data_IF_614467846607
#
_entry.id   IF_614467846607
#
_cell.length_a   1.000
_cell.length_b   1.000
_cell.length_c   1.000
_cell.angle_alpha   90.00
_cell.angle_beta   90.00
_cell.angle_gamma   90.00
#
_symmetry.space_group_name_H-M   'P 1'
#
loop_
_entity.id
_entity.type
_entity.pdbx_description
1 polymer ?
#
# COMPACT_ATOMS: atom_id res chain seq x y z
N UNK A 1 -31.05 -4.82 -3.97
CA UNK A 1 -29.80 -4.78 -3.98
C UNK A 1 -29.90 -6.17 -3.37
N UNK A 2 -28.99 -7.45 -4.25
CA UNK A 2 -29.08 -8.72 -3.62
C UNK A 2 -27.52 -8.87 -3.17
N UNK A 3 -27.34 -9.18 -2.16
CA UNK A 3 -26.05 -9.05 -0.80
C UNK A 3 -26.01 -10.79 -0.89
N UNK A 4 -24.63 -10.94 -1.20
CA UNK A 4 -24.86 -12.56 -0.14
C UNK A 4 -25.42 -13.72 -1.31
N UNK A 5 -25.55 -13.78 -2.51
CA UNK A 5 -26.24 -14.77 -3.55
C UNK A 5 -25.49 -14.97 -4.41
N UNK A 6 -25.40 -15.91 -5.44
CA UNK A 6 -24.82 -16.06 -7.10
C UNK A 6 -25.43 -16.36 -7.82
N UNK A 7 -24.92 -15.66 -8.79
CA UNK A 7 -25.50 -16.16 -9.90
C UNK A 7 -25.73 -16.97 -10.57
N UNK A 8 -26.58 -18.13 -10.72
CA UNK A 8 -26.65 -19.78 -11.24
C UNK A 8 -26.45 -19.44 -12.82
N UNK A 9 -27.55 -18.69 -13.16
CA UNK A 9 -27.84 -19.02 -14.56
C UNK A 9 -28.09 -17.60 -15.61
N UNK A 10 -27.69 -17.60 -16.57
CA UNK A 10 -27.81 -16.57 -17.19
C UNK A 10 -28.36 -16.78 -18.38
N UNK A 11 -29.51 -16.13 -18.58
CA UNK A 11 -30.39 -16.79 -20.07
C UNK A 11 -31.48 -15.46 -20.76
N UNK A 12 -31.27 -15.10 -22.25
CA UNK A 12 -32.01 -14.05 -22.82
C UNK A 12 -33.83 -14.83 -22.56
N UNK A 13 -34.11 -13.93 -22.19
CA UNK A 13 -36.05 -14.32 -21.94
C UNK A 13 -36.55 -13.61 -23.48
N UNK A 14 -37.78 -13.87 -23.73
CA UNK A 14 -38.20 -13.61 -24.87
C UNK A 14 -38.44 -11.97 -25.52
N UNK A 15 -38.75 -11.53 -24.29
CA UNK A 15 -38.49 -10.07 -24.47
C UNK A 15 -37.22 -8.63 -25.04
N UNK A 16 -36.13 -10.32 -25.02
CA UNK A 16 -34.77 -9.76 -25.61
C UNK A 16 -34.12 -9.68 -24.65
N UNK A 17 -33.96 -9.13 -23.29
CA UNK A 17 -33.61 -8.47 -21.88
C UNK A 17 -32.84 -10.03 -21.51
N UNK A 18 -31.51 -9.97 -20.84
CA UNK A 18 -30.79 -11.23 -19.66
C UNK A 18 -32.05 -11.37 -18.90
N UNK A 19 -31.95 -12.66 -18.53
CA UNK A 19 -33.01 -12.80 -17.22
C UNK A 19 -31.35 -13.98 -16.18
N UNK A 20 -31.41 -13.17 -14.95
CA UNK A 20 -30.36 -13.50 -14.10
C UNK A 20 -31.13 -14.56 -12.94
N UNK A 21 -31.24 -15.95 -13.16
CA UNK A 21 -31.48 -16.51 -11.77
C UNK A 21 -30.51 -16.98 -10.63
N UNK A 22 -30.83 -16.11 -9.64
CA UNK A 22 -29.79 -16.41 -8.00
C UNK A 22 -30.20 -17.14 -7.27
N UNK A 23 -29.22 -17.53 -6.29
CA UNK A 23 -28.94 -18.65 -5.27
C UNK A 23 -30.02 -18.59 -4.44
N UNK A 24 -30.41 -17.43 -4.15
CA UNK A 24 -31.82 -17.05 -3.00
C UNK A 24 -33.06 -17.35 -3.72
N UNK A 25 -32.91 -17.49 -4.86
CA UNK A 25 -34.38 -18.03 -5.64
C UNK A 25 -34.96 -16.40 -6.17
N UNK A 26 -34.57 -15.40 -6.67
CA UNK A 26 -35.14 -14.51 -7.09
C UNK A 26 -34.39 -14.47 -8.68
N UNK A 27 -35.18 -14.05 -9.21
CA UNK A 27 -34.67 -13.46 -10.69
C UNK A 27 -34.47 -12.14 -11.04
N UNK A 28 -33.46 -11.79 -11.63
CA UNK A 28 -33.27 -10.06 -11.84
C UNK A 28 -33.32 -9.89 -13.66
N UNK A 29 -33.98 -8.85 -13.87
CA UNK A 29 -33.70 -8.48 -15.08
C UNK A 29 -32.89 -7.50 -15.57
N UNK A 30 -32.05 -7.72 -16.75
CA UNK A 30 -31.07 -6.63 -17.05
C UNK A 30 -30.69 -6.75 -18.46
N UNK A 31 -30.51 -5.26 -19.04
CA UNK A 31 -30.06 -4.86 -20.50
C UNK A 31 -28.63 -5.50 -21.01
N UNK A 32 -27.87 -5.18 -19.82
CA UNK A 32 -26.54 -5.78 -19.49
C UNK A 32 -26.00 -6.11 -18.35
N UNK A 33 -24.84 -7.61 -18.70
CA UNK A 33 -24.61 -7.72 -17.41
C UNK A 33 -22.64 -7.83 -17.97
N UNK A 34 -22.29 -7.01 -16.53
CA UNK A 34 -20.63 -7.03 -16.23
C UNK A 34 -19.87 -8.31 -15.61
N UNK A 35 -19.54 -8.69 -16.20
CA UNK A 35 -18.41 -9.78 -14.97
C UNK A 35 -17.36 -9.32 -14.30
N UNK A 36 -17.04 -9.38 -13.16
CA UNK A 36 -16.31 -8.43 -12.44
C UNK A 36 -15.85 -9.63 -10.91
N UNK A 37 -16.13 -10.84 -11.58
CA UNK A 37 -15.72 -11.99 -9.98
C UNK A 37 -14.38 -12.44 -9.90
N UNK A 38 -13.06 -11.55 -10.37
CA UNK A 38 -11.88 -11.78 -9.96
C UNK A 38 -11.19 -12.39 -11.22
N UNK A 39 -10.07 -12.62 -11.46
CA UNK A 39 -9.14 -12.78 -11.91
C UNK A 39 -8.47 -14.07 -11.96
N UNK A 40 -7.94 -15.09 -12.60
CA UNK A 40 -6.79 -16.18 -12.73
C UNK A 40 -5.50 -16.07 -14.16
N UNK A 41 -4.17 -15.76 -13.28
CA UNK A 41 -3.35 -16.01 -13.94
C UNK A 41 -3.45 -16.85 -15.49
N UNK A 42 -2.96 -16.46 -16.57
CA UNK A 42 -2.77 -16.68 -17.22
C UNK A 42 -2.02 -18.09 -17.86
N UNK A 43 -1.91 -19.52 -16.96
CA UNK A 43 -0.21 -20.32 -17.15
C UNK A 43 -0.90 -21.65 -17.87
N UNK A 44 -1.99 -21.94 -18.33
CA UNK A 44 -1.95 -23.02 -18.93
C UNK A 44 -1.53 -23.78 -19.68
N UNK A 45 -0.66 -22.98 -20.53
CA UNK A 45 0.26 -22.93 -21.84
C UNK A 45 1.92 -23.69 -21.00
N UNK A 46 2.09 -23.71 -19.87
CA UNK A 46 3.22 -24.06 -18.98
C UNK A 46 3.24 -25.66 -18.47
N UNK A 47 1.88 -25.71 -18.84
CA UNK A 47 1.66 -27.37 -18.65
C UNK A 47 2.50 -28.31 -19.49
N UNK A 48 3.69 -29.17 -18.88
CA UNK A 48 4.59 -29.90 -19.37
C UNK A 48 6.28 -29.45 -19.45
N UNK A 49 6.01 -27.91 -18.92
CA UNK A 49 7.32 -27.49 -19.43
C UNK A 49 8.60 -27.90 -18.41
N UNK A 50 8.04 -28.06 -17.49
CA UNK A 50 8.83 -28.32 -16.54
C UNK A 50 9.27 -27.14 -15.25
N UNK A 51 8.12 -25.96 -16.01
CA UNK A 51 8.29 -24.54 -14.86
C UNK A 51 7.06 -24.83 -13.67
N UNK A 52 7.76 -24.75 -12.16
CA UNK A 52 6.55 -25.32 -11.37
C UNK A 52 5.49 -23.91 -11.07
N UNK A 53 4.10 -24.82 -10.76
CA UNK A 53 3.44 -23.42 -11.08
C UNK A 53 2.43 -24.06 -9.63
N UNK A 54 1.73 -23.16 -8.91
CA UNK A 54 0.96 -23.35 -7.89
C UNK A 54 -0.43 -22.24 -7.90
N UNK A 55 -1.00 -22.29 -6.67
CA UNK A 55 -2.45 -22.42 -6.76
C UNK A 55 -2.29 -20.29 -6.57
N UNK A 56 -2.46 -20.35 -7.69
CA UNK A 56 -2.41 -18.40 -7.71
C UNK A 56 -1.21 -17.77 -8.91
N UNK A 57 -0.03 -18.81 -9.46
CA UNK A 57 0.48 -18.28 -10.45
C UNK A 57 2.09 -19.28 -10.33
N UNK A 58 2.70 -18.38 -10.75
CA UNK A 58 4.56 -19.29 -11.14
C UNK A 58 5.37 -19.01 -10.00
N UNK A 59 5.65 -19.30 -8.89
CA UNK A 59 6.88 -19.39 -8.03
C UNK A 59 7.63 -18.93 -8.90
N UNK A 60 8.35 -17.44 -8.04
CA UNK A 60 10.00 -16.82 -8.19
C UNK A 60 10.41 -16.39 -7.12
N UNK A 61 11.95 -16.18 -7.56
CA UNK A 61 12.87 -16.10 -6.48
C UNK A 61 12.54 -14.45 -6.09
N UNK A 62 14.04 -14.06 -5.24
CA UNK A 62 13.71 -12.44 -5.67
C UNK A 62 14.16 -11.62 -6.39
N UNK A 63 15.14 -12.70 -7.53
CA UNK A 63 15.61 -12.49 -8.41
C UNK A 63 14.48 -12.16 -9.46
N UNK A 64 13.19 -12.68 -9.56
CA UNK A 64 12.24 -12.97 -10.87
C UNK A 64 12.39 -14.48 -11.17
N UNK A 65 13.06 -15.13 -10.90
CA UNK A 65 13.50 -16.30 -11.38
C UNK A 65 12.99 -17.40 -11.33
N UNK A 66 12.58 -18.43 -11.81
CA UNK A 66 11.56 -19.23 -12.12
C UNK A 66 12.33 -20.57 -11.21
N UNK A 67 12.00 -21.67 -10.86
CA UNK A 67 12.47 -23.32 -10.61
C UNK A 67 13.79 -23.22 -11.84
N UNK A 68 13.25 -23.11 -13.32
CA UNK A 68 14.37 -23.52 -14.10
C UNK A 68 15.27 -22.22 -14.64
N UNK A 69 16.74 -22.48 -14.60
CA UNK A 69 17.53 -21.42 -14.89
C UNK A 69 17.33 -21.08 -15.90
N UNK A 70 17.50 -19.29 -15.93
CA UNK A 70 17.23 -18.47 -17.15
C UNK A 70 15.79 -18.36 -17.61
N UNK A 71 15.13 -18.98 -16.56
CA UNK A 71 13.70 -18.87 -16.98
C UNK A 71 12.93 -17.69 -16.41
N UNK A 72 12.56 -16.61 -16.34
CA UNK A 72 11.97 -15.67 -15.52
C UNK A 72 9.91 -15.37 -15.41
N UNK A 73 9.69 -14.90 -14.44
CA UNK A 73 8.04 -14.71 -14.71
C UNK A 73 7.97 -13.21 -13.74
N UNK A 74 7.07 -12.30 -14.54
CA UNK A 74 6.66 -11.14 -13.93
C UNK A 74 5.32 -10.95 -13.96
N UNK A 75 4.63 -9.98 -13.04
CA UNK A 75 3.66 -9.35 -13.15
C UNK A 75 2.24 -10.34 -12.44
N UNK A 76 0.91 -10.10 -12.62
CA UNK A 76 0.03 -11.18 -11.98
C UNK A 76 0.10 -12.70 -12.49
N UNK A 77 1.20 -13.12 -13.42
CA UNK A 77 1.05 -14.59 -13.25
C UNK A 77 2.12 -15.18 -11.97
N UNK A 78 2.98 -13.92 -11.42
CA UNK A 78 4.32 -14.54 -10.66
C UNK A 78 3.62 -14.38 -9.36
N UNK A 79 4.37 -15.53 -8.43
CA UNK A 79 3.91 -15.41 -6.98
C UNK A 79 5.50 -15.03 -6.23
N UNK A 80 5.38 -13.81 -6.33
CA UNK A 80 6.93 -13.17 -5.89
C UNK A 80 7.25 -13.30 -4.37
N UNK A 81 8.22 -12.40 -3.35
CA UNK A 81 8.49 -12.14 -2.45
C UNK A 81 7.49 -10.54 -2.20
N UNK A 82 7.06 -10.78 -0.54
CA UNK A 82 6.19 -9.71 0.07
C UNK A 82 6.47 -9.29 1.37
N UNK A 83 6.92 -7.94 1.48
CA UNK A 83 7.15 -7.50 2.40
C UNK A 83 6.91 -7.68 3.71
N UNK A 84 5.35 -8.23 3.56
CA UNK A 84 4.66 -8.42 5.23
C UNK A 84 4.33 -10.03 5.32
N UNK A 85 5.27 -10.75 4.61
CA UNK A 85 5.49 -12.48 4.72
C UNK A 85 5.88 -12.48 6.13
N UNK A 86 4.95 -13.71 6.44
CA UNK A 86 5.26 -14.25 7.70
C UNK A 86 4.36 -13.46 9.12
N UNK A 87 3.79 -12.20 8.36
CA UNK A 87 3.22 -11.58 9.96
C UNK A 87 2.03 -11.91 10.27
N UNK A 88 1.26 -13.11 9.57
CA UNK A 88 -0.01 -13.35 9.88
C UNK A 88 -0.10 -15.15 9.95
N UNK A 89 -1.08 -15.56 10.52
CA UNK A 89 -1.06 -17.27 10.25
C UNK A 89 -1.44 -17.42 8.89
N UNK A 90 -2.20 -16.78 8.03
CA UNK A 90 -2.83 -17.08 6.64
C UNK A 90 -1.49 -16.45 5.76
N UNK A 91 -0.35 -16.01 5.92
CA UNK A 91 0.01 -15.24 5.06
C UNK A 91 1.41 -16.48 4.93
N UNK A 92 1.48 -16.57 3.52
CA UNK A 92 2.42 -17.21 2.96
C UNK A 92 3.59 -16.68 2.79
N UNK A 93 5.13 -17.01 2.47
CA UNK A 93 6.35 -15.87 2.35
C UNK A 93 6.08 -15.65 0.75
N UNK A 94 4.89 -15.91 -0.03
CA UNK A 94 5.06 -15.29 -1.34
C UNK A 94 3.37 -15.42 -1.80
N UNK A 95 3.00 -14.56 -2.72
CA UNK A 95 1.91 -14.42 -2.84
C UNK A 95 1.56 -13.61 -4.23
N UNK A 96 0.58 -13.97 -5.20
CA UNK A 96 0.38 -12.87 -6.51
C UNK A 96 -0.52 -11.43 -6.12
N UNK A 97 0.47 -10.50 -6.37
CA UNK A 97 0.45 -9.33 -6.39
C UNK A 97 -0.34 -8.92 -7.70
N UNK A 98 -1.60 -9.09 -8.20
CA UNK A 98 -2.35 -8.36 -9.67
C UNK A 98 -2.37 -7.11 -9.38
N UNK A 99 -1.18 -6.40 -9.72
CA UNK A 99 -1.51 -4.70 -9.14
C UNK A 99 -0.32 -4.23 -10.42
N UNK A 100 -0.46 -3.10 -11.23
CA UNK A 100 0.36 -2.50 -12.24
C UNK A 100 1.48 -2.11 -11.77
N UNK A 101 2.08 -1.65 -10.51
CA UNK A 101 2.83 -1.25 -9.97
C UNK A 101 3.70 -2.59 -9.41
N UNK A 102 3.15 -3.45 -9.17
CA UNK A 102 3.99 -5.01 -8.54
C UNK A 102 4.58 -5.08 -9.99
N UNK A 103 3.53 -6.01 -10.86
CA UNK A 103 3.93 -6.19 -12.70
C UNK A 103 5.17 -5.01 -13.36
N UNK A 104 4.97 -3.40 -12.91
CA UNK A 104 6.59 -3.16 -13.54
C UNK A 104 7.58 -3.19 -12.69
N UNK A 105 7.38 -3.69 -11.87
CA UNK A 105 8.93 -3.78 -10.52
C UNK A 105 8.92 -5.11 -11.03
N UNK A 106 8.34 -6.03 -11.02
CA UNK A 106 8.63 -7.48 -11.63
C UNK A 106 9.28 -7.39 -12.69
N UNK A 107 8.95 -6.80 -13.70
CA UNK A 107 9.13 -6.32 -15.36
C UNK A 107 10.62 -5.97 -15.12
N UNK A 108 11.14 -4.23 -14.18
CA UNK A 108 12.25 -4.19 -14.08
C UNK A 108 12.92 -5.05 -13.63
N UNK A 109 12.92 -6.01 -12.48
CA UNK A 109 14.29 -6.87 -12.11
C UNK A 109 14.08 -8.17 -12.82
N UNK A 110 13.38 -8.71 -13.46
CA UNK A 110 13.20 -9.48 -14.21
C UNK A 110 14.27 -9.14 -15.75
N UNK A 111 13.78 -8.61 -16.01
CA UNK A 111 14.59 -7.25 -16.97
C UNK A 111 16.24 -7.13 -16.75
N UNK A 112 16.34 -6.63 -15.81
CA UNK A 112 17.71 -6.49 -15.35
C UNK A 112 18.86 -7.81 -15.13
N UNK A 113 17.87 -8.50 -13.97
CA UNK A 113 18.83 -9.93 -14.28
C UNK A 113 18.69 -10.93 -15.64
N UNK A 114 17.68 -11.03 -16.45
CA UNK A 114 18.41 -11.54 -17.82
C UNK A 114 19.02 -10.57 -18.35
N UNK A 115 19.78 -9.48 -18.14
CA UNK A 115 20.43 -8.65 -18.88
C UNK A 115 22.05 -8.99 -17.69
N UNK A 116 22.11 -9.43 -16.82
CA UNK A 116 22.98 -9.91 -16.39
C UNK A 116 23.42 -9.00 -15.40
N UNK A 117 22.51 -8.00 -14.85
CA UNK A 117 22.66 -7.47 -13.74
C UNK A 117 22.31 -7.97 -11.80
N UNK A 118 22.95 -8.22 -11.56
CA UNK A 118 22.51 -8.65 -10.08
C UNK A 118 22.00 -7.69 -9.47
N UNK A 119 20.53 -8.08 -9.65
CA UNK A 119 19.51 -7.15 -8.87
C UNK A 119 18.31 -8.10 -8.00
N UNK A 120 17.75 -7.44 -6.69
CA UNK A 120 17.06 -8.01 -6.11
C UNK A 120 15.54 -7.43 -5.67
N UNK A 121 14.73 -8.15 -5.91
CA UNK A 121 12.93 -7.48 -5.46
C UNK A 121 12.83 -7.53 -3.98
N UNK A 122 12.50 -6.32 -3.47
CA UNK A 122 12.61 -6.19 -2.06
C UNK A 122 11.17 -6.94 -1.49
N UNK A 123 10.37 -7.11 -2.32
CA UNK A 123 8.71 -7.79 -2.24
C UNK A 123 7.68 -6.67 -2.42
N UNK A 124 6.50 -7.08 -2.77
CA UNK A 124 5.46 -6.17 -3.13
C UNK A 124 4.59 -5.68 -1.57
N UNK A 125 3.92 -5.06 -1.84
CA UNK A 125 3.36 -3.97 -0.68
C UNK A 125 1.79 -3.84 -1.54
N UNK A 126 0.73 -4.95 -1.17
CA UNK A 126 -0.46 -4.96 -1.50
C UNK A 126 -1.31 -3.61 -1.16
N UNK A 127 -1.44 -2.85 -2.05
CA UNK A 127 -2.15 -1.65 -2.00
C UNK A 127 -2.93 -1.55 -3.25
N UNK A 128 -4.24 -1.09 -3.29
CA UNK A 128 -5.40 -0.45 -3.63
C UNK A 128 -5.76 0.89 -3.11
N UNK A 129 -5.96 1.59 -4.03
CA UNK A 129 -6.50 2.95 -4.01
C UNK A 129 -7.99 3.24 -5.03
N UNK A 130 -8.83 3.57 -4.93
CA UNK A 130 -10.21 3.01 -5.70
C UNK A 130 -11.42 4.63 -4.91
N UNK A 131 -11.78 5.42 -6.18
CA UNK A 131 -12.90 6.65 -5.96
C UNK A 131 -14.41 5.29 -6.16
N UNK A 132 -15.29 5.48 -4.80
CA UNK A 132 -16.44 5.44 -5.30
C UNK A 132 -17.28 6.42 -4.49
N UNK A 133 -18.39 7.12 -5.76
CA UNK A 133 -19.32 7.57 -4.96
C UNK A 133 -19.18 9.17 -4.42
N UNK A 134 -17.97 9.50 -4.78
CA UNK A 134 -17.19 10.80 -4.07
C UNK A 134 -16.31 10.66 -2.60
N UNK A 135 -15.82 9.04 -2.29
CA UNK A 135 -15.34 8.69 -1.38
C UNK A 135 -14.00 8.19 -2.38
N UNK A 136 -12.88 8.69 -1.51
CA UNK A 136 -11.61 8.04 -1.63
C UNK A 136 -11.36 6.57 -0.95
N UNK A 137 -11.10 5.67 -1.21
CA UNK A 137 -10.94 4.12 -0.33
C UNK A 137 -9.46 4.03 -0.89
N UNK A 138 -8.51 3.85 0.06
CA UNK A 138 -7.20 3.42 0.41
C UNK A 138 -7.09 1.91 1.46
N UNK A 139 -6.54 0.90 0.74
CA UNK A 139 -6.19 -0.19 1.29
C UNK A 139 -4.34 -0.52 1.57
N UNK A 140 -4.06 -0.88 2.52
CA UNK A 140 -2.71 -1.27 2.03
C UNK A 140 -1.86 -2.22 3.66
N UNK A 141 -1.43 -3.03 2.74
CA UNK A 141 -0.73 -4.52 4.01
C UNK A 141 -1.53 -4.76 4.33
N UNK A 142 -1.53 -5.17 5.60
CA UNK A 142 -2.37 -6.26 6.46
C UNK A 142 -3.98 -5.32 6.90
N UNK A 143 -4.84 -5.42 5.66
CA UNK A 143 -6.25 -4.73 6.46
C UNK A 143 -7.05 -5.29 7.58
N UNK A 144 -7.18 -6.41 7.13
CA UNK A 144 -7.45 -7.47 8.19
C UNK A 144 -6.62 -7.64 9.32
N UNK A 145 -7.82 -7.58 10.49
CA UNK A 145 -6.94 -7.67 11.60
C UNK A 145 -6.63 -8.59 12.71
N UNK A 146 -5.98 -9.43 11.78
CA UNK A 146 -6.21 -10.87 12.15
C UNK A 146 -5.11 -11.18 13.22
N UNK A 147 -5.41 -11.05 14.55
CA UNK A 147 -4.95 -11.03 15.84
C UNK A 147 -3.82 -9.57 15.78
N UNK A 148 -3.84 -8.79 15.33
CA UNK A 148 -3.13 -7.25 15.44
C UNK A 148 -3.98 -6.48 15.97
N UNK A 149 -3.15 -5.45 17.06
CA UNK A 149 -4.34 -4.68 17.93
C UNK A 149 -4.05 -3.11 16.53
N UNK A 150 -5.16 -2.73 17.06
CA UNK A 150 -5.74 -1.35 15.67
C UNK A 150 -5.62 -0.19 16.70
N UNK A 151 -6.06 0.95 15.20
CA UNK A 151 -6.22 1.94 15.88
C UNK A 151 -7.34 2.31 14.84
N UNK A 152 -8.65 3.09 15.39
CA UNK A 152 -9.52 3.37 14.10
C UNK A 152 -9.95 4.50 14.82
N UNK A 153 -10.18 5.53 13.65
CA UNK A 153 -10.88 7.22 13.37
C UNK A 153 -11.99 6.16 13.01
N UNK A 154 -13.08 6.96 13.35
CA UNK A 154 -14.53 7.54 12.94
C UNK A 154 -15.27 8.23 12.97
N UNK A 155 -16.01 8.88 12.27
CA UNK A 155 -16.69 9.82 12.62
C UNK A 155 -17.79 9.67 11.87
N UNK A 156 -19.19 9.89 12.50
CA UNK A 156 -20.80 9.40 11.95
C UNK A 156 -21.27 11.49 11.03
N UNK A 157 -20.54 11.83 11.35
CA UNK A 157 -21.24 13.58 11.09
C UNK A 157 -20.23 13.71 9.58
N UNK A 158 -18.93 12.73 9.40
CA UNK A 158 -18.32 13.68 8.25
C UNK A 158 -17.99 11.73 7.83
N UNK A 159 -18.45 11.81 6.89
CA UNK A 159 -18.07 10.02 6.47
C UNK A 159 -16.50 9.96 6.33
N UNK A 160 -15.54 9.69 7.56
CA UNK A 160 -14.35 9.67 7.72
C UNK A 160 -14.27 8.19 8.36
N UNK A 161 -13.49 7.32 7.66
CA UNK A 161 -13.01 5.92 8.67
C UNK A 161 -11.83 5.87 7.99
N UNK A 162 -10.69 5.51 9.04
CA UNK A 162 -9.12 5.35 9.29
C UNK A 162 -8.94 4.12 10.03
N UNK A 163 -8.55 3.51 9.70
CA UNK A 163 -7.90 1.80 10.50
C UNK A 163 -6.31 1.92 10.47
N UNK A 164 -5.58 1.68 11.05
CA UNK A 164 -4.37 1.31 11.32
C UNK A 164 -4.27 -0.05 12.11
N UNK A 165 -3.27 -0.78 11.55
CA UNK A 165 -3.17 -2.31 11.95
C UNK A 165 -1.59 -2.09 12.12
N UNK A 166 -1.20 -2.64 13.52
CA UNK A 166 -0.18 -2.84 14.64
C UNK A 166 0.56 -4.54 14.49
N UNK A 167 1.87 -4.22 14.26
CA UNK A 167 2.16 -5.16 14.65
C UNK A 167 3.61 -4.26 15.66
N UNK A 168 3.28 -4.71 16.97
CA UNK A 168 4.27 -4.53 17.69
C UNK A 168 4.55 -2.61 17.38
N UNK A 169 5.73 -2.15 17.45
CA UNK A 169 5.90 -0.62 16.82
C UNK A 169 5.69 -0.12 15.28
N UNK A 170 5.24 -1.16 14.75
CA UNK A 170 5.07 -0.91 13.56
C UNK A 170 3.77 -1.18 12.84
N UNK A 171 3.77 -0.16 12.15
CA UNK A 171 2.23 -0.35 10.97
C UNK A 171 2.51 -1.23 9.73
N UNK A 172 1.89 -2.40 10.05
CA UNK A 172 1.67 -3.40 8.68
C UNK A 172 0.43 -3.38 8.22
N UNK A 173 -0.43 -2.24 8.43
CA UNK A 173 -1.20 -2.26 7.32
C UNK A 173 -2.51 -0.79 7.54
N UNK A 174 -3.34 -0.42 6.73
CA UNK A 174 -3.97 0.51 7.21
C UNK A 174 -5.05 0.61 6.31
N UNK A 175 -6.41 0.87 6.36
CA UNK A 175 -7.65 1.34 5.45
C UNK A 175 -8.41 3.06 6.20
N UNK A 176 -8.14 3.91 4.97
CA UNK A 176 -8.37 4.99 4.78
C UNK A 176 -9.89 4.79 3.77
N UNK A 177 -10.80 5.52 4.03
CA UNK A 177 -12.38 5.70 3.76
C UNK A 177 -12.69 7.06 4.23
N UNK A 178 -12.91 7.91 2.77
CA UNK A 178 -12.89 9.52 3.01
C UNK A 178 -13.68 10.43 2.04
N UNK A 179 -13.90 11.82 1.89
CA UNK A 179 -14.47 12.49 0.92
C UNK A 179 -12.64 12.70 0.14
N UNK A 180 -13.21 12.41 -0.99
CA UNK A 180 -12.20 13.05 -1.78
C UNK A 180 -11.33 13.86 -1.95
N UNK A 181 -12.01 15.68 -0.90
CA UNK A 181 -11.42 16.77 -1.06
C UNK A 181 -11.02 16.66 0.76
N UNK A 182 -11.02 15.25 1.28
CA UNK A 182 -10.14 15.05 2.56
C UNK A 182 -8.78 15.73 2.42
N UNK A 183 -7.96 16.70 2.67
CA UNK A 183 -6.55 16.88 2.38
C UNK A 183 -5.75 16.00 3.22
N UNK A 184 -6.64 15.22 4.55
CA UNK A 184 -5.63 14.73 5.59
C UNK A 184 -5.54 13.49 4.85
N UNK A 185 -6.59 12.59 4.33
CA UNK A 185 -6.72 11.60 3.53
C UNK A 185 -5.41 11.56 2.87
N UNK A 186 -5.39 12.40 1.64
CA UNK A 186 -4.37 12.33 0.58
C UNK A 186 -2.91 12.49 1.00
N UNK A 187 -2.68 13.40 2.48
CA UNK A 187 -1.51 13.70 2.87
C UNK A 187 -0.64 12.53 3.63
N UNK A 188 -1.62 11.88 3.90
CA UNK A 188 -1.05 10.30 4.48
C UNK A 188 -1.31 9.02 3.93
N UNK A 189 -1.67 8.72 2.90
CA UNK A 189 -1.53 8.03 2.31
C UNK A 189 -0.14 7.38 1.62
N UNK A 190 0.54 8.96 1.41
CA UNK A 190 2.23 8.19 0.37
C UNK A 190 2.97 8.15 1.90
N UNK A 191 2.92 8.98 3.34
CA UNK A 191 3.37 8.38 4.24
C UNK A 191 3.46 7.81 4.69
N UNK A 192 1.99 6.97 5.31
CA UNK A 192 1.50 5.64 5.76
C UNK A 192 2.21 4.28 4.71
N UNK A 193 1.91 4.60 3.24
CA UNK A 193 1.97 3.65 2.32
C UNK A 193 4.37 3.50 2.89
N UNK A 194 5.29 4.83 3.20
CA UNK A 194 6.05 4.72 3.36
C UNK A 194 6.19 3.99 4.83
N UNK A 195 5.97 3.81 5.96
CA UNK A 195 6.02 3.36 6.82
C UNK A 195 5.99 1.52 6.81
N UNK A 196 4.67 1.25 6.71
CA UNK A 196 4.81 0.20 5.65
C UNK A 196 5.48 -0.18 5.15
N UNK A 197 6.24 -0.27 3.84
CA UNK A 197 6.65 -0.73 2.73
C UNK A 197 8.37 -0.85 3.53
N UNK A 198 8.48 1.02 4.06
CA UNK A 198 9.83 0.55 4.70
C UNK A 198 10.36 -0.55 6.21
N UNK A 199 9.28 -1.18 6.56
CA UNK A 199 9.17 -1.20 8.57
C UNK A 199 10.11 -0.53 8.71
N UNK A 200 10.09 0.91 9.02
CA UNK A 200 10.82 1.09 10.37
C UNK A 200 10.01 1.33 11.82
N UNK A 201 10.71 0.61 12.45
CA UNK A 201 10.44 1.28 13.88
C UNK A 201 9.95 1.83 14.29
N UNK A 202 8.56 2.72 14.81
CA UNK A 202 8.37 3.97 15.39
C UNK A 202 8.34 4.22 16.80
N UNK A 203 8.87 3.46 17.34
CA UNK A 203 9.60 2.96 19.28
C UNK A 203 8.35 3.85 19.79
N UNK A 204 9.05 4.82 20.60
CA UNK A 204 7.86 5.70 21.52
C UNK A 204 6.43 6.40 20.16
N UNK A 205 7.06 6.99 19.36
CA UNK A 205 6.30 7.26 18.10
C UNK A 205 5.22 6.15 17.44
N UNK A 206 5.02 5.16 18.00
CA UNK A 206 4.05 4.39 17.83
C UNK A 206 2.84 4.61 18.93
N UNK A 207 3.36 5.13 20.16
CA UNK A 207 2.22 5.63 21.37
C UNK A 207 1.78 6.82 20.87
N UNK A 208 2.14 8.02 20.47
CA UNK A 208 1.74 8.89 19.52
C UNK A 208 1.15 9.04 18.51
N UNK A 209 1.13 8.18 17.31
CA UNK A 209 0.21 8.17 16.08
C UNK A 209 -1.15 7.59 16.56
N UNK A 210 -0.88 6.17 17.87
CA UNK A 210 -2.24 5.97 18.26
C UNK A 210 -2.59 7.02 19.12
N UNK A 211 -2.44 7.72 19.58
CA UNK A 211 -3.30 9.12 20.26
C UNK A 211 -3.67 9.92 19.61
N UNK A 212 -3.01 10.18 18.31
CA UNK A 212 -2.98 11.43 17.72
C UNK A 212 -2.44 10.74 15.83
N UNK A 213 -4.16 9.89 15.58
CA UNK A 213 -3.72 8.90 14.26
C UNK A 213 -4.47 9.99 12.90
N UNK A 214 -4.17 11.34 13.14
CA UNK A 214 -4.29 11.99 11.69
C UNK A 214 -2.75 12.68 11.81
N UNK A 215 -1.88 12.59 12.80
CA UNK A 215 -0.51 13.38 12.67
C UNK A 215 0.01 12.32 12.05
N UNK A 216 0.35 11.65 11.51
CA UNK A 216 1.53 10.12 10.55
C UNK A 216 3.10 11.23 10.31
N UNK A 217 2.51 12.29 10.07
CA UNK A 217 3.67 13.15 9.30
C UNK A 217 5.07 12.87 9.93
N UNK A 218 5.34 13.23 11.57
CA UNK A 218 6.17 13.57 12.69
C UNK A 218 6.56 11.74 13.26
N UNK A 219 6.00 11.33 12.83
CA UNK A 219 6.26 9.37 12.99
C UNK A 219 7.32 9.30 11.90
N UNK A 220 6.87 9.79 10.72
CA UNK A 220 7.08 9.33 9.11
C UNK A 220 8.33 10.27 9.04
N UNK A 221 8.81 11.00 9.44
CA UNK A 221 9.94 12.22 9.73
C UNK A 221 10.76 10.96 10.39
N UNK A 222 10.88 11.14 11.58
CA UNK A 222 11.19 11.20 12.69
C UNK A 222 11.84 9.18 12.65
N UNK A 223 11.11 8.51 12.05
CA UNK A 223 11.22 6.85 12.16
C UNK A 223 12.80 6.81 10.95
N UNK A 224 12.57 7.86 10.34
CA UNK A 224 13.90 7.58 9.06
C UNK A 224 13.42 7.18 7.94
N UNK A 225 11.92 6.95 7.93
CA UNK A 225 11.37 6.07 6.83
C UNK A 225 11.60 7.04 5.23
N UNK A 226 11.25 8.38 5.27
CA UNK A 226 11.87 8.79 4.19
C UNK A 226 13.22 8.42 3.86
N UNK A 227 14.61 8.71 4.35
CA UNK A 227 15.89 8.66 4.46
C UNK A 227 16.22 7.14 3.75
N UNK A 228 15.05 5.92 4.18
CA UNK A 228 15.15 4.73 3.65
C UNK A 228 14.88 4.94 2.58
N UNK A 229 14.00 5.37 1.35
CA UNK A 229 13.29 5.88 0.54
C UNK A 229 14.05 6.26 -0.43
N UNK A 230 14.91 7.26 0.36
CA UNK A 230 15.85 8.12 -0.34
C UNK A 230 17.17 7.49 -0.81
N UNK A 231 17.15 7.35 -1.80
CA UNK A 231 19.07 7.08 -2.03
C UNK A 231 18.94 5.53 -3.14
N UNK A 232 18.50 4.57 -3.33
CA UNK A 232 17.98 3.62 -3.81
C UNK A 232 17.14 3.70 -5.22
N UNK A 233 17.62 3.37 -6.40
CA UNK A 233 16.45 3.00 -7.31
C UNK A 233 15.72 1.80 -7.07
N UNK A 234 14.73 1.16 -7.96
CA UNK A 234 14.34 0.20 -7.37
C UNK A 234 15.37 -0.86 -8.05
N UNK A 235 16.48 -0.83 -9.14
CA UNK A 235 17.74 -1.46 -9.57
C UNK A 235 18.81 -1.45 -8.24
N UNK A 236 18.10 -1.06 -7.59
CA UNK A 236 19.31 -0.99 -6.26
C UNK A 236 20.69 -0.13 -6.18
N UNK A 237 20.65 0.69 -7.47
CA UNK A 237 21.92 1.73 -7.99
C UNK A 237 21.24 2.54 -7.29
N UNK A 238 22.43 3.61 -6.60
CA UNK A 238 22.47 5.14 -5.83
C UNK A 238 21.71 5.67 -6.69
N UNK A 239 20.49 6.41 -6.34
CA UNK A 239 19.74 7.72 -6.82
C UNK A 239 20.49 8.78 -7.20
N UNK A 240 20.75 9.22 -8.62
CA UNK A 240 21.56 10.54 -8.76
C UNK A 240 20.77 11.54 -8.78
N UNK A 241 21.30 12.72 -8.24
CA UNK A 241 20.73 13.66 -8.46
C UNK A 241 20.16 14.55 -10.10
N UNK A 242 19.01 14.94 -9.75
CA UNK A 242 18.27 14.88 -11.07
C UNK A 242 18.77 16.75 -11.23
N UNK A 243 19.83 17.23 -10.89
CA UNK A 243 19.62 18.68 -11.01
C UNK A 243 18.91 20.03 -11.49
N UNK A 244 18.04 20.01 -10.52
CA UNK A 244 16.80 20.33 -10.83
C UNK A 244 17.04 22.25 -10.26
N UNK A 245 16.79 23.02 -11.06
CA UNK A 245 16.38 24.06 -10.86
C UNK A 245 15.25 24.66 -10.71
N UNK A 246 15.60 25.49 -9.40
CA UNK A 246 13.97 26.29 -8.51
C UNK A 246 14.75 28.11 -9.22
N UNK A 247 13.81 28.33 -10.13
CA UNK A 247 13.49 29.98 -10.13
C UNK A 247 15.60 29.76 -11.15
N UNK A 248 15.79 29.11 -11.53
CA UNK A 248 16.88 28.84 -12.25
C UNK A 248 18.31 28.76 -11.74
N UNK A 249 17.97 28.44 -10.43
CA UNK A 249 19.11 28.71 -9.23
C UNK A 249 19.16 26.87 -8.86
N UNK A 250 20.22 26.12 -8.84
CA UNK A 250 20.16 24.86 -8.51
C UNK A 250 20.46 24.83 -6.47
N UNK A 251 19.30 24.33 -6.55
CA UNK A 251 19.44 23.57 -4.58
C UNK A 251 20.98 23.97 -4.29
N UNK A 252 20.69 24.29 -2.76
CA UNK A 252 21.56 23.78 -1.79
C UNK A 252 22.20 22.21 -1.37
N UNK A 253 23.13 21.80 -2.18
CA UNK A 253 23.43 20.80 -1.68
C UNK A 253 22.61 19.96 -0.20
N UNK A 254 22.03 19.30 -0.22
CA UNK A 254 21.91 18.72 0.85
C UNK A 254 22.06 17.80 1.54
N UNK A 255 22.90 17.63 2.81
CA UNK A 255 23.31 16.40 3.47
C UNK A 255 22.28 15.44 3.71
N UNK A 256 22.69 13.99 3.21
CA UNK A 256 21.85 12.95 3.09
C UNK A 256 22.12 12.05 4.16
N UNK A 257 22.75 12.40 5.01
CA UNK A 257 22.99 11.63 6.27
C UNK A 257 22.61 12.12 7.42
N UNK A 258 22.30 13.51 7.50
CA UNK A 258 21.82 14.71 8.16
C UNK A 258 20.10 13.59 9.09
N UNK A 259 20.13 13.42 9.90
CA UNK A 259 18.73 12.45 10.60
C UNK A 259 18.40 14.10 10.44
N UNK A 260 16.95 13.90 10.53
CA UNK A 260 15.75 15.35 10.81
C UNK A 260 15.86 15.22 11.92
N UNK A 261 16.44 14.76 13.39
CA UNK A 261 15.95 14.75 14.48
C UNK A 261 15.85 16.29 14.91
N UNK A 262 16.96 17.24 14.32
CA UNK A 262 16.18 18.63 14.73
C UNK A 262 15.07 19.46 13.92
N UNK A 263 14.65 18.72 13.08
CA UNK A 263 13.95 19.48 12.42
C UNK A 263 12.45 18.91 13.13
N UNK A 264 12.20 17.84 13.76
CA UNK A 264 11.15 17.21 13.85
C UNK A 264 11.04 16.97 15.43
N UNK A 265 12.21 17.05 16.45
CA UNK A 265 11.72 17.02 17.49
C UNK A 265 10.87 18.09 18.30
N UNK A 266 10.40 17.75 19.12
CA UNK A 266 9.25 18.40 20.20
C UNK A 266 10.24 18.99 21.08
N UNK A 267 11.30 18.68 20.98
CA UNK A 267 12.06 19.53 22.53
C UNK A 267 13.52 20.82 21.45
N UNK A 268 13.01 20.08 20.08
CA UNK A 268 14.23 21.17 19.35
C UNK A 268 13.99 22.62 20.34
N UNK A 269 15.00 23.69 20.80
CA UNK A 269 15.51 24.89 21.15
C UNK A 269 14.47 25.83 20.20
N UNK A 270 15.03 25.67 18.82
CA UNK A 270 14.05 26.18 17.22
C UNK A 270 12.98 26.43 17.20
N UNK A 271 12.19 24.89 17.53
CA UNK A 271 10.54 24.84 17.97
C UNK A 271 10.02 25.26 18.80
N UNK A 272 10.66 25.72 19.61
CA UNK A 272 10.59 26.68 21.08
C UNK A 272 10.43 27.84 20.69
N UNK A 273 11.38 28.56 20.24
CA UNK A 273 11.28 29.72 19.31
C UNK A 273 10.40 30.32 18.27
N UNK A 274 10.27 29.44 17.48
CA UNK A 274 8.97 29.61 16.70
C UNK A 274 7.52 29.19 17.20
N UNK A 275 7.43 28.57 17.77
CA UNK A 275 5.91 28.48 18.50
C UNK A 275 5.93 28.67 19.80
N UNK A 276 5.90 29.91 20.03
CA UNK A 276 6.27 30.22 21.81
C UNK A 276 4.62 29.93 22.52
N UNK A 277 4.84 29.38 23.90
CA UNK A 277 3.37 28.50 24.70
C UNK A 277 2.53 30.33 24.75
N UNK A 278 1.23 30.30 24.32
CA UNK A 278 0.60 31.02 24.65
C UNK A 278 0.89 30.93 26.74
N UNK A 279 0.84 32.24 26.98
CA UNK A 279 1.08 32.42 28.30
C UNK A 279 -0.79 32.53 28.73
N UNK A 280 -1.08 31.55 29.54
CA UNK A 280 -2.39 31.78 29.96
C UNK A 280 -2.38 33.21 31.10
N UNK A 281 -3.26 34.11 30.28
CA UNK A 281 -3.84 35.36 30.85
C UNK A 281 -5.51 34.65 31.45
N UNK A 282 -5.18 34.39 32.62
CA UNK A 282 -6.51 34.97 33.10
C UNK A 282 -6.37 36.25 33.63
N UNK A 283 -7.05 36.75 32.85
CA UNK A 283 -7.68 38.24 33.66
C UNK A 283 -8.81 37.72 34.57
N UNK A 284 -8.71 37.85 35.48
CA UNK A 284 -9.97 37.84 36.64
C UNK A 284 -10.26 39.42 36.36
N UNK A 285 -11.94 39.14 36.01
CA UNK A 285 -13.12 40.22 36.26
C UNK A 285 -12.83 40.75 37.45
N UNK A 286 -12.97 41.83 37.61
CA UNK A 286 -13.47 42.97 38.84
C UNK A 286 -13.81 44.13 37.62
#
# INVERSE_FOLDING_TARGET
>A
MAHGTQVQEIRRNAGGKLSLALSSGQTLEADLVIMATGIRPNIDFLAGSGVSVEPGGIPVDDRMQTNIPGIYAAGDVAIGPDILAGRTASDTSASAHAIQPTAVDHGRIAGANMAGHETHYPGSLLLNVLDVVNLHCASFGLWRDEGHDTTTVFNASRPIYRKYVWHEDRIVGALFVGPIDDVTMLNDVGMVKGLIQTQQPLGDWAAYVKANPTDVRRAYVASGAAQALIGRTLLGAPARDRAYRVDGKTPPAWDKTATHGPLVSTQSEHYRELNPTPTPGIGKAE
#
